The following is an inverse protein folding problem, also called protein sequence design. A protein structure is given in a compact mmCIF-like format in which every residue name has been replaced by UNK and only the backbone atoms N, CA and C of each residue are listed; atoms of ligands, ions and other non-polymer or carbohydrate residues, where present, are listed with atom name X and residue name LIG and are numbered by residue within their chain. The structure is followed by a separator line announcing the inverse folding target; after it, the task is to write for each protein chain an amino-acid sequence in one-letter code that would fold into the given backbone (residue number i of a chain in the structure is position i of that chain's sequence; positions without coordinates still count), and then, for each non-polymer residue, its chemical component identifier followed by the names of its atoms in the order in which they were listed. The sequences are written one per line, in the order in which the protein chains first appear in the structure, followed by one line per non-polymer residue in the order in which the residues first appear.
data_IF_934824178551
#
_entry.id   IF_934824178551
#
_cell.length_a   1.000
_cell.length_b   1.000
_cell.length_c   1.000
_cell.angle_alpha   90.00
_cell.angle_beta   90.00
_cell.angle_gamma   90.00
#
_symmetry.space_group_name_H-M   'P 1'
#
loop_
_entity.id
_entity.type
_entity.pdbx_description
1 polymer ?
#
# COMPACT_ATOMS: atom_id res chain seq x y z
N UNK A 1 50.28 -11.26 35.42
CA UNK A 1 49.35 -9.92 34.54
C UNK A 1 49.60 -10.56 33.08
N UNK A 2 48.50 -10.69 32.14
CA UNK A 2 48.17 -10.40 30.87
C UNK A 2 46.29 -10.53 30.72
N UNK A 3 46.28 -9.29 30.81
CA UNK A 3 45.02 -8.66 30.23
C UNK A 3 44.51 -8.91 28.38
N UNK A 4 43.45 -9.29 28.03
CA UNK A 4 42.83 -8.57 27.00
C UNK A 4 43.36 -9.38 25.98
N UNK A 5 41.93 -9.35 24.82
CA UNK A 5 41.20 -9.00 24.41
C UNK A 5 40.14 -10.13 23.55
N UNK A 6 38.82 -10.15 24.47
CA UNK A 6 37.65 -10.90 23.72
C UNK A 6 36.90 -9.14 22.44
N UNK A 7 37.51 -9.90 21.32
CA UNK A 7 36.52 -8.60 20.72
C UNK A 7 35.70 -9.29 19.93
N UNK A 8 34.19 -8.16 20.33
CA UNK A 8 32.67 -8.51 20.49
C UNK A 8 33.16 -7.80 18.71
N UNK A 9 33.21 -8.35 17.57
CA UNK A 9 32.41 -8.18 16.71
C UNK A 9 30.73 -8.08 16.67
N UNK A 10 30.22 -7.09 16.45
CA UNK A 10 28.86 -6.12 16.46
C UNK A 10 28.13 -6.64 14.94
N UNK A 11 28.11 -7.67 14.45
CA UNK A 11 27.38 -7.74 12.94
C UNK A 11 26.20 -6.88 13.11
N UNK A 12 26.62 -5.87 12.01
CA UNK A 12 25.17 -4.95 11.80
C UNK A 12 24.42 -5.90 10.78
N UNK A 13 22.96 -6.01 11.26
CA UNK A 13 22.22 -6.57 10.01
C UNK A 13 21.65 -5.73 9.19
N UNK A 14 22.01 -5.19 7.87
CA UNK A 14 21.57 -4.40 6.95
C UNK A 14 20.22 -5.15 6.53
N UNK A 15 19.39 -4.14 7.19
CA UNK A 15 17.86 -4.58 7.05
C UNK A 15 17.85 -3.88 5.31
N UNK A 16 17.78 -5.15 4.33
CA UNK A 16 17.34 -5.00 3.26
C UNK A 16 15.87 -4.41 2.76
N UNK A 17 15.73 -3.10 2.50
CA UNK A 17 14.02 -2.68 2.35
C UNK A 17 13.47 -2.77 1.06
N UNK A 18 12.21 -3.09 0.74
CA UNK A 18 12.12 -3.55 -0.52
C UNK A 18 10.98 -2.08 -0.58
N UNK A 19 10.70 -2.13 -1.39
CA UNK A 19 10.08 -0.82 -2.23
C UNK A 19 9.32 -0.59 -3.73
N UNK A 20 7.72 -0.83 -3.34
CA UNK A 20 6.68 -0.74 -4.35
C UNK A 20 5.61 0.48 -4.33
N UNK A 21 5.02 0.40 -5.38
CA UNK A 21 4.08 1.38 -5.45
C UNK A 21 3.03 0.72 -7.14
N UNK A 22 1.84 1.21 -6.98
CA UNK A 22 0.64 1.47 -7.65
C UNK A 22 1.38 2.89 -8.81
N UNK A 23 1.26 2.82 -10.00
CA UNK A 23 1.85 4.19 -10.96
C UNK A 23 0.97 4.16 -11.62
N UNK A 24 -0.08 3.58 -11.99
CA UNK A 24 -1.70 3.57 -12.67
C UNK A 24 -2.44 2.78 -12.68
N UNK A 25 -4.20 3.08 -11.99
CA UNK A 25 -4.25 4.25 -12.23
C UNK A 25 -3.20 5.15 -10.90
N UNK A 26 -3.49 6.75 -10.90
CA UNK A 26 -3.17 7.73 -9.54
C UNK A 26 -3.47 6.98 -8.38
N UNK A 27 -2.51 6.42 -7.06
CA UNK A 27 -3.03 6.35 -6.43
C UNK A 27 -2.65 7.43 -5.12
N UNK A 28 -3.00 7.26 -3.92
CA UNK A 28 -3.50 8.71 -2.76
C UNK A 28 -1.99 8.63 -2.96
N UNK A 29 -1.92 9.81 -2.61
CA UNK A 29 -0.65 10.33 -2.23
C UNK A 29 -0.85 11.30 -1.11
N UNK A 30 0.43 11.93 -0.01
CA UNK A 30 0.30 12.06 1.05
C UNK A 30 -0.07 14.36 0.59
N UNK A 31 -1.35 14.77 1.82
CA UNK A 31 -1.74 15.82 1.12
C UNK A 31 -2.01 16.39 2.52
N UNK A 32 -2.73 17.74 2.11
CA UNK A 32 -3.15 18.41 3.77
C UNK A 32 -3.90 17.83 4.34
N UNK A 33 -5.01 16.81 4.21
CA UNK A 33 -5.81 15.66 4.88
C UNK A 33 -4.83 15.04 5.61
N UNK A 34 -4.04 14.41 4.65
CA UNK A 34 -3.31 13.00 5.45
C UNK A 34 -2.67 13.95 6.54
N UNK A 35 -1.98 15.46 6.41
CA UNK A 35 -0.97 15.72 7.60
C UNK A 35 -2.16 16.54 8.90
N UNK A 36 -3.07 16.26 8.69
CA UNK A 36 -3.96 16.90 9.48
C UNK A 36 -4.57 15.61 10.32
N UNK A 37 -4.57 14.44 9.64
CA UNK A 37 -4.93 13.15 10.50
C UNK A 37 -3.69 12.15 10.89
N UNK A 38 -2.59 12.58 10.14
CA UNK A 38 -1.36 11.54 10.75
C UNK A 38 -0.04 12.21 11.15
N UNK A 39 0.00 13.40 10.92
CA UNK A 39 0.89 14.33 11.47
C UNK A 39 1.84 14.58 11.00
N UNK A 40 2.75 15.28 10.70
CA UNK A 40 4.23 15.24 10.26
C UNK A 40 4.82 14.58 9.73
N UNK A 41 5.01 13.71 10.40
CA UNK A 41 5.97 12.49 10.92
C UNK A 41 5.91 11.46 9.74
N UNK A 42 4.68 11.03 9.77
CA UNK A 42 4.17 9.83 8.88
C UNK A 42 3.92 10.50 7.59
N UNK A 43 3.59 11.89 7.66
CA UNK A 43 2.71 12.67 5.89
C UNK A 43 4.54 12.83 5.04
N UNK A 44 5.70 13.37 5.77
CA UNK A 44 7.33 13.80 5.43
C UNK A 44 7.43 11.99 5.28
N UNK A 45 7.62 11.36 6.04
CA UNK A 45 8.16 10.04 5.89
C UNK A 45 7.47 9.31 4.26
N UNK A 46 6.25 8.97 4.22
CA UNK A 46 5.52 8.82 3.07
C UNK A 46 5.72 9.58 2.05
N UNK A 47 5.94 10.95 2.00
CA UNK A 47 6.22 12.12 1.06
C UNK A 47 7.90 11.83 0.34
N UNK A 48 8.54 11.91 1.92
CA UNK A 48 10.31 11.30 1.19
C UNK A 48 10.63 9.94 0.70
N UNK A 49 9.47 9.13 0.60
CA UNK A 49 9.47 7.48 -0.22
C UNK A 49 7.79 6.79 -0.33
N UNK A 50 7.76 7.64 -1.70
CA UNK A 50 6.09 6.97 -1.52
C UNK A 50 5.98 4.83 -1.94
N UNK A 51 7.12 4.68 -1.79
CA UNK A 51 7.47 3.31 -2.30
C UNK A 51 7.38 2.51 -1.32
N UNK A 52 7.92 3.25 0.06
CA UNK A 52 8.25 2.66 1.66
C UNK A 52 6.90 1.98 2.31
N UNK A 53 7.20 0.96 3.09
CA UNK A 53 6.86 -0.21 3.61
C UNK A 53 5.84 0.30 5.03
N UNK A 54 4.95 -0.32 5.67
CA UNK A 54 4.22 0.25 6.62
C UNK A 54 4.65 0.30 7.69
N UNK A 55 5.46 -0.86 7.67
CA UNK A 55 6.43 -1.27 9.75
C UNK A 55 6.52 0.31 9.94
N UNK A 56 7.55 0.73 9.46
CA UNK A 56 8.25 2.13 10.12
C UNK A 56 6.89 3.07 10.68
N UNK A 57 5.78 3.14 9.94
CA UNK A 57 4.79 4.44 10.18
C UNK A 57 4.25 4.14 11.78
N UNK A 58 3.96 3.06 12.28
CA UNK A 58 3.80 2.94 13.75
C UNK A 58 4.23 3.73 14.22
N UNK A 59 5.61 3.28 14.45
CA UNK A 59 6.83 4.39 15.05
C UNK A 59 7.01 5.56 15.32
N UNK A 60 7.27 5.82 13.83
CA UNK A 60 6.62 7.02 13.11
C UNK A 60 5.97 8.38 14.13
N UNK A 61 4.70 7.43 13.86
CA UNK A 61 3.20 7.92 14.36
C UNK A 61 3.42 8.53 16.09
N UNK A 62 4.33 7.22 16.85
CA UNK A 62 4.08 7.31 18.13
C UNK A 62 4.91 8.41 18.45
N UNK A 63 5.59 8.97 17.89
CA UNK A 63 6.65 10.33 18.29
C UNK A 63 6.23 11.85 17.67
N UNK A 64 5.18 11.32 17.04
CA UNK A 64 3.90 12.42 16.77
C UNK A 64 3.22 13.28 17.24
N UNK A 65 3.32 14.25 18.07
CA UNK A 65 2.12 14.82 19.17
C UNK A 65 1.10 14.77 18.20
N UNK A 66 1.15 15.78 16.67
CA UNK A 66 -0.42 15.88 15.98
C UNK A 66 -0.62 14.47 15.43
N UNK A 67 -0.32 13.13 15.36
CA UNK A 67 -0.87 11.96 14.79
C UNK A 67 -2.56 11.86 15.79
N UNK A 68 -3.43 11.83 15.02
CA UNK A 68 -4.67 11.51 15.84
C UNK A 68 -5.35 10.33 15.99
N UNK A 69 -3.99 9.58 16.03
CA UNK A 69 -4.41 8.12 16.34
C UNK A 69 -5.03 6.86 15.03
N UNK A 70 -5.12 5.87 15.33
CA UNK A 70 -5.82 5.12 14.42
C UNK A 70 -7.06 5.47 13.41
N UNK A 71 -7.80 6.08 14.42
CA UNK A 71 -9.06 5.72 13.60
C UNK A 71 -9.22 7.55 12.59
N UNK A 72 -8.63 8.19 13.23
CA UNK A 72 -8.58 9.09 11.85
C UNK A 72 -7.04 8.76 11.09
N UNK A 73 -6.25 7.94 11.48
CA UNK A 73 -5.24 7.48 10.43
C UNK A 73 -4.87 6.37 10.30
N UNK A 74 -5.40 5.45 9.67
CA UNK A 74 -5.58 3.84 9.74
C UNK A 74 -4.56 3.85 9.03
N UNK A 75 -2.85 3.31 9.52
CA UNK A 75 -1.80 2.73 8.88
C UNK A 75 -1.87 2.10 7.91
N UNK A 76 -2.46 0.91 8.54
CA UNK A 76 -2.79 -0.53 8.25
C UNK A 76 -3.97 -0.73 6.62
N UNK A 77 -4.73 0.81 6.36
CA UNK A 77 -4.96 0.84 5.54
C UNK A 77 -4.78 2.24 4.38
N UNK A 78 -4.61 1.81 3.30
CA UNK A 78 -3.55 3.65 2.59
C UNK A 78 -2.61 3.50 3.10
N UNK A 79 -1.79 2.77 3.66
CA UNK A 79 -0.94 3.51 4.66
C UNK A 79 -1.96 4.99 5.26
N UNK A 80 -2.65 5.47 5.80
CA UNK A 80 -2.99 6.09 6.60
C UNK A 80 -3.43 7.66 5.65
N UNK A 81 -3.42 7.42 4.42
CA UNK A 81 -3.41 8.17 3.07
C UNK A 81 -4.83 8.62 2.94
N UNK A 82 -5.16 10.09 2.97
CA UNK A 82 -6.85 10.29 3.17
C UNK A 82 -7.04 10.63 1.64
N UNK A 83 -8.72 10.28 1.36
CA UNK A 83 -9.55 10.51 0.21
C UNK A 83 -9.23 11.94 -0.50
N UNK A 84 -9.37 12.65 0.64
CA UNK A 84 -9.69 13.87 0.20
C UNK A 84 -8.23 14.92 -0.53
N UNK A 85 -6.80 14.35 -0.11
CA UNK A 85 -5.54 14.29 -0.79
C UNK A 85 -5.47 13.90 -2.30
N UNK A 86 -7.05 13.00 -2.55
CA UNK A 86 -6.97 11.93 -3.93
C UNK A 86 -8.50 12.68 -4.80
N UNK A 87 -8.75 13.07 -4.47
CA UNK A 87 -10.40 13.62 -4.85
C UNK A 87 -10.18 14.23 -6.68
N UNK A 88 -8.84 14.57 -7.16
CA UNK A 88 -9.10 14.72 -8.62
C UNK A 88 -8.54 13.16 -9.38
N UNK A 89 -8.52 12.60 -8.93
CA UNK A 89 -7.98 11.20 -9.70
C UNK A 89 -8.73 10.54 -9.48
N UNK A 90 -9.93 10.47 -8.53
CA UNK A 90 -10.67 9.42 -8.19
C UNK A 90 -11.03 8.68 -9.93
N UNK A 91 -11.20 7.84 -9.80
CA UNK A 91 -11.77 6.75 -11.10
C UNK A 91 -13.08 6.80 -11.10
N UNK A 92 -13.88 6.64 -12.12
CA UNK A 92 -15.39 6.25 -12.30
C UNK A 92 -15.16 5.25 -13.45
N UNK A 93 -15.92 3.91 -12.38
CA UNK A 93 -15.74 2.63 -12.98
C UNK A 93 -16.73 2.08 -13.27
N UNK A 94 -16.91 1.18 -14.52
CA UNK A 94 -18.34 0.52 -14.74
C UNK A 94 -18.31 -0.71 -14.20
N UNK A 95 -19.69 -1.74 -13.70
CA UNK A 95 -19.60 -2.92 -13.44
C UNK A 95 -18.99 -3.73 -14.87
N UNK A 96 -18.41 -4.73 -14.70
CA UNK A 96 -17.84 -5.81 -15.96
C UNK A 96 -16.66 -4.53 -16.47
N UNK A 97 -16.18 -3.83 -16.17
CA UNK A 97 -15.11 -3.14 -16.78
C UNK A 97 -13.98 -4.01 -16.39
N UNK A 98 -12.81 -3.64 -17.69
CA UNK A 98 -11.31 -3.97 -17.55
C UNK A 98 -10.49 -2.77 -17.13
N UNK A 99 -9.96 -2.68 -15.62
CA UNK A 99 -8.95 -1.65 -15.51
C UNK A 99 -7.29 -2.27 -15.71
N UNK A 100 -6.87 -1.69 -16.27
CA UNK A 100 -5.34 -2.24 -16.26
C UNK A 100 -4.45 -1.33 -15.39
N UNK A 101 -3.87 -1.98 -14.06
CA UNK A 101 -3.38 -1.42 -13.16
C UNK A 101 -1.39 -1.79 -13.39
N UNK A 102 -0.76 -0.53 -13.46
CA UNK A 102 0.64 -1.02 -12.75
C UNK A 102 1.11 -0.42 -11.79
N UNK A 103 1.97 -1.47 -11.65
CA UNK A 103 2.71 -1.06 -10.88
C UNK A 103 4.33 -1.00 -10.83
N UNK A 104 5.50 0.14 -10.01
CA UNK A 104 6.51 -0.15 -10.15
C UNK A 104 7.09 -0.71 -8.99
N UNK A 105 8.02 -1.78 -9.05
CA UNK A 105 8.45 -2.54 -7.82
C UNK A 105 10.11 -1.83 -8.14
N UNK A 106 10.26 -1.06 -7.50
CA UNK A 106 11.98 -0.54 -7.56
C UNK A 106 12.88 -1.31 -6.36
N UNK A 107 12.65 -1.98 -5.63
CA UNK A 107 13.15 -2.61 -4.73
C UNK A 107 12.80 -4.16 -4.31
N UNK A 108 12.94 -5.45 -4.76
CA UNK A 108 12.54 -6.74 -5.13
C UNK A 108 12.45 -7.68 -3.57
N UNK A 109 11.39 -7.69 -3.11
CA UNK A 109 11.60 -9.44 -2.24
C UNK A 109 10.96 -10.11 -2.38
N UNK A 110 11.30 -11.25 -2.33
CA UNK A 110 10.09 -12.61 -2.82
C UNK A 110 8.98 -12.43 -1.69
N UNK A 111 7.98 -12.99 -1.80
CA UNK A 111 6.80 -13.01 -1.25
C UNK A 111 5.19 -13.34 -1.76
N UNK A 112 4.15 -12.36 -1.48
CA UNK A 112 2.70 -12.15 -1.74
C UNK A 112 2.21 -11.20 -1.99
N UNK A 113 1.55 -11.29 -2.97
CA UNK A 113 0.64 -9.75 -2.98
C UNK A 113 -1.23 -10.45 -3.48
N UNK A 114 -1.69 -8.94 -3.15
CA UNK A 114 -3.11 -9.43 -4.16
C UNK A 114 -3.63 -7.59 -4.32
N UNK A 115 -4.81 -8.21 -5.37
CA UNK A 115 -5.42 -6.87 -5.20
C UNK A 115 -6.82 -6.77 -5.21
N UNK A 116 -7.79 -5.79 -4.29
CA UNK A 116 -8.82 -6.30 -3.57
C UNK A 116 -9.54 -4.94 -3.77
N UNK A 117 -10.85 -5.08 -3.73
CA UNK A 117 -11.46 -3.83 -3.25
C UNK A 117 -12.01 -3.61 -1.62
N UNK A 118 -11.76 -2.46 -1.19
CA UNK A 118 -11.50 -2.53 0.38
C UNK A 118 -12.57 -1.36 0.96
N UNK A 119 -14.03 -1.51 1.52
CA UNK A 119 -14.37 -0.32 2.10
C UNK A 119 -13.47 0.28 3.52
N UNK A 120 -13.59 1.01 2.99
CA UNK A 120 -12.18 2.18 3.97
C UNK A 120 -12.70 2.35 5.44
N UNK A 121 -13.96 2.14 5.67
CA UNK A 121 -14.74 2.12 7.21
C UNK A 121 -14.61 1.32 7.84
N UNK A 122 -14.87 -0.16 7.12
CA UNK A 122 -14.51 -1.04 7.99
C UNK A 122 -13.21 -2.08 8.05
N UNK A 123 -12.22 -1.92 6.77
CA UNK A 123 -10.85 -1.97 6.43
C UNK A 123 -11.22 -3.34 5.87
N UNK A 124 -12.32 -3.64 5.57
CA UNK A 124 -12.44 -5.13 5.13
C UNK A 124 -13.28 -5.12 3.84
N UNK A 125 -13.08 -6.10 2.96
CA UNK A 125 -13.29 -6.26 1.23
C UNK A 125 -14.58 -6.41 1.33
N UNK A 126 -15.28 -5.39 0.09
CA UNK A 126 -16.29 -5.17 -0.34
C UNK A 126 -17.22 -6.31 -0.84
N UNK A 127 -18.19 -6.51 -0.46
CA UNK A 127 -19.09 -7.74 -0.88
C UNK A 127 -19.20 -7.69 -2.62
N UNK A 128 -17.97 -9.16 -2.97
CA UNK A 128 -18.04 -9.24 -4.54
C UNK A 128 -16.84 -8.24 -5.22
N UNK A 129 -16.29 -7.75 -3.93
CA UNK A 129 -14.77 -6.66 -4.39
C UNK A 129 -13.67 -7.59 -3.96
N UNK A 130 -13.87 -8.98 -3.05
CA UNK A 130 -12.56 -9.80 -2.57
C UNK A 130 -11.39 -9.74 -3.64
N UNK A 131 -10.29 -9.86 -3.31
CA UNK A 131 -8.77 -10.65 -4.20
C UNK A 131 -9.20 -10.57 -5.82
N UNK A 132 -9.29 -9.51 -6.01
CA UNK A 132 -9.39 -9.94 -8.02
C UNK A 132 -8.17 -10.52 -8.51
N UNK A 133 -7.11 -10.41 -8.22
CA UNK A 133 -5.67 -10.86 -8.24
C UNK A 133 -5.72 -11.44 -7.39
N UNK A 134 -4.29 -12.54 -7.28
CA UNK A 134 -3.65 -12.79 -6.15
C UNK A 134 -2.42 -13.60 -6.36
N UNK A 135 -1.37 -13.27 -5.75
CA UNK A 135 0.16 -13.66 -6.13
C UNK A 135 0.47 -14.82 -4.79
N UNK A 136 0.00 -16.23 -4.11
CA UNK A 136 0.07 -16.68 -3.43
C UNK A 136 1.79 -17.22 -2.89
N UNK A 137 2.28 -16.78 -3.83
CA UNK A 137 3.81 -17.15 -3.80
C UNK A 137 4.57 -16.25 -4.81
N UNK A 138 5.95 -16.41 -4.96
CA UNK A 138 7.38 -15.77 -5.63
C UNK A 138 6.72 -14.35 -6.40
N UNK A 139 5.69 -13.45 -5.92
CA UNK A 139 5.40 -11.97 -6.25
C UNK A 139 7.00 -11.04 -5.88
N UNK A 140 7.18 -10.16 -6.90
CA UNK A 140 8.72 -9.89 -6.75
C UNK A 140 9.66 -10.18 -6.41
N UNK A 141 9.66 -11.41 -6.95
CA UNK A 141 11.20 -12.29 -6.67
C UNK A 141 12.37 -11.70 -7.20
N UNK A 142 13.32 -11.10 -6.37
CA UNK A 142 14.43 -10.44 -6.14
C UNK A 142 15.30 -11.71 -7.74
N UNK A 143 15.14 -13.07 -7.43
CA UNK A 143 16.23 -13.64 -7.82
C UNK A 143 15.41 -14.32 -9.09
N UNK A 144 14.70 -13.66 -10.28
CA UNK A 144 13.89 -13.61 -11.23
C UNK A 144 14.19 -12.75 -11.84
N UNK A 145 14.24 -12.26 -13.05
CA UNK A 145 14.79 -11.53 -14.00
C UNK A 145 15.11 -11.83 -15.60
N UNK A 146 13.72 -11.15 -16.28
CA UNK A 146 12.87 -10.33 -16.04
C UNK A 146 11.84 -10.00 -15.12
N UNK A 147 11.81 -9.16 -14.52
CA UNK A 147 10.46 -9.47 -13.03
C UNK A 147 9.40 -10.26 -14.41
N UNK A 148 8.60 -11.07 -13.63
CA UNK A 148 7.15 -11.51 -14.71
C UNK A 148 5.98 -10.49 -14.94
N UNK A 149 5.91 -10.15 -16.01
CA UNK A 149 5.12 -8.93 -16.33
C UNK A 149 3.87 -8.86 -15.80
N UNK A 150 2.95 -9.86 -15.46
CA UNK A 150 1.84 -10.16 -14.62
C UNK A 150 2.30 -9.17 -13.19
N UNK A 151 3.01 -9.35 -12.76
CA UNK A 151 3.25 -8.44 -11.71
C UNK A 151 3.76 -7.32 -11.51
N UNK A 152 3.84 -6.28 -12.83
CA UNK A 152 4.13 -4.92 -13.27
C UNK A 152 3.30 -4.42 -14.08
N UNK A 153 2.09 -5.22 -14.87
CA UNK A 153 1.05 -4.61 -15.46
C UNK A 153 0.01 -6.08 -15.76
N UNK A 154 -1.00 -5.10 -15.23
CA UNK A 154 -2.45 -6.46 -15.10
C UNK A 154 -3.26 -6.06 -15.38
N UNK A 155 -4.75 -6.42 -15.45
CA UNK A 155 -5.62 -6.05 -15.32
C UNK A 155 -6.71 -6.77 -14.53
N UNK A 156 -7.71 -5.73 -13.72
CA UNK A 156 -8.56 -6.19 -12.89
C UNK A 156 -9.95 -6.64 -13.53
N UNK A 157 -11.30 -6.92 -13.48
CA UNK A 157 -12.39 -6.84 -13.86
C UNK A 157 -13.13 -6.45 -12.78
N UNK A 158 -13.88 -5.14 -13.08
CA UNK A 158 -14.88 -4.80 -11.93
C UNK A 158 -15.91 -5.53 -11.40
N UNK A 159 -16.23 -5.92 -10.49
CA UNK A 159 -17.50 -6.75 -10.30
C UNK A 159 -18.80 -5.73 -9.92
N UNK A 160 -19.57 -6.58 -9.82
CA UNK A 160 -20.82 -5.88 -9.01
C UNK A 160 -20.92 -5.65 -7.53
N UNK A 161 -21.00 -4.76 -7.00
CA UNK A 161 -20.70 -4.21 -5.71
C UNK A 161 -21.54 -4.51 -4.42
N UNK A 162 -23.09 -4.55 -5.36
CA UNK A 162 -24.63 -4.62 -4.94
C UNK A 162 -24.91 -3.50 -4.35
N UNK A 163 -24.46 -1.87 -5.16
CA UNK A 163 -24.55 -1.12 -4.98
C UNK A 163 -23.67 0.17 -4.11
N UNK A 164 -22.52 -0.86 -3.43
CA UNK A 164 -21.84 -0.09 -2.60
C UNK A 164 -20.61 0.51 -3.74
N UNK A 165 -19.65 1.62 -2.80
CA UNK A 165 -18.96 2.56 -3.49
C UNK A 165 -19.49 2.90 -4.69
N UNK A 166 -20.48 4.19 -4.38
CA UNK A 166 -21.12 5.11 -5.03
C UNK A 166 -20.59 6.86 -4.68
N UNK A 167 -19.79 7.01 -3.57
CA UNK A 167 -18.92 7.70 -2.88
C UNK A 167 -17.35 7.70 -2.96
N UNK A 168 -17.03 8.75 -3.64
CA UNK A 168 -15.37 8.62 -3.66
C UNK A 168 -14.90 8.29 -1.80
N UNK A 169 -13.91 7.67 -1.73
CA UNK A 169 -13.50 7.41 -0.79
C UNK A 169 -14.63 6.80 0.10
N UNK A 170 -15.34 6.14 0.32
CA UNK A 170 -15.90 4.75 0.65
C UNK A 170 -15.16 3.57 0.14
N UNK A 171 -14.53 3.44 -0.95
CA UNK A 171 -13.96 2.30 -1.34
C UNK A 171 -12.60 2.96 -2.22
N UNK A 172 -11.48 1.63 -2.37
CA UNK A 172 -10.33 1.93 -2.61
C UNK A 172 -10.24 0.23 -3.39
N UNK A 173 -9.73 0.48 -4.60
CA UNK A 173 -8.49 -0.46 -5.04
C UNK A 173 -7.33 -0.70 -4.25
N UNK A 174 -6.93 -1.25 -3.41
CA UNK A 174 -5.78 -2.01 -2.91
C UNK A 174 -5.13 -2.62 -3.46
N UNK A 175 -3.62 -2.51 -3.69
CA UNK A 175 -2.84 -3.72 -4.38
C UNK A 175 -1.74 -3.48 -2.73
N UNK A 176 -1.61 -5.05 -2.11
CA UNK A 176 -1.37 -4.93 -1.11
C UNK A 176 0.20 -6.20 -1.36
N UNK A 177 1.19 -6.01 -0.86
CA UNK A 177 1.93 -6.98 -1.23
C UNK A 177 3.11 -6.91 0.31
N UNK A 178 3.47 -7.97 0.45
CA UNK A 178 4.44 -8.64 1.96
C UNK A 178 5.42 -9.18 1.37
N UNK A 179 5.91 -8.97 1.91
CA UNK A 179 7.76 -9.22 1.09
C UNK A 179 8.55 -10.52 2.37
N UNK A 180 8.22 -11.40 2.24
CA UNK A 180 8.36 -12.37 3.22
C UNK A 180 9.91 -12.63 4.29
N UNK A 181 10.88 -12.54 3.62
CA UNK A 181 12.07 -12.46 4.87
C UNK A 181 12.27 -10.91 4.75
N UNK A 182 12.11 -9.81 4.24
CA UNK A 182 11.86 -8.39 4.10
C UNK A 182 10.56 -8.03 5.85
N UNK A 183 10.08 -8.78 6.03
CA UNK A 183 8.49 -8.91 6.82
C UNK A 183 7.95 -7.41 6.64
N UNK A 184 8.26 -6.90 5.34
CA UNK A 184 7.43 -5.77 5.09
C UNK A 184 6.31 -5.54 3.98
N UNK A 185 5.25 -5.09 4.51
CA UNK A 185 3.98 -4.60 3.69
C UNK A 185 4.51 -3.27 2.97
N UNK A 186 3.39 -3.49 2.00
CA UNK A 186 3.41 -2.55 1.42
C UNK A 186 1.68 -2.53 0.50
N UNK A 187 1.26 -0.99 0.28
CA UNK A 187 -0.19 -0.94 0.02
C UNK A 187 0.05 0.43 -0.88
N UNK A 188 -0.54 0.72 -1.90
CA UNK A 188 -1.27 1.39 -2.56
C UNK A 188 -2.79 1.55 -2.60
N UNK A 189 -3.48 2.51 -2.48
CA UNK A 189 -4.82 2.89 -2.93
C UNK A 189 -5.18 3.73 -3.68
N UNK A 190 -6.18 3.30 -5.15
CA UNK A 190 -6.84 4.52 -5.70
C UNK A 190 -8.08 4.77 -5.52
N UNK A 191 -8.48 5.71 -5.45
CA UNK A 191 -10.07 5.94 -5.14
C UNK A 191 -10.60 5.93 -6.70
N UNK A 192 -11.86 5.28 -6.02
CA UNK A 192 -12.72 4.88 -7.12
C UNK A 192 -14.48 4.95 -6.96
N UNK A 193 -15.47 5.42 -8.06
CA UNK A 193 -17.10 5.12 -7.77
C UNK A 193 -17.39 3.84 -8.66
N UNK A 194 -18.64 3.33 -8.84
CA UNK A 194 -19.27 2.46 -9.86
C UNK A 194 -19.68 3.63 -9.99
N UNK A 195 -19.75 3.96 -11.63
CA UNK A 195 -20.47 4.81 -11.99
C UNK A 195 -22.05 3.66 -12.36
N UNK A 196 -23.17 4.66 -12.42
CA UNK A 196 -24.66 4.15 -12.80
C UNK A 196 -24.66 2.93 -13.93
N UNK A 197 -25.39 2.42 -14.46
CA UNK A 197 -25.72 1.14 -15.05
C UNK A 197 -26.06 2.06 -16.71
#
# INVERSE_FOLDING_TARGET
MHLLSLATLLALTSTVLSHGIITSPTPRSPGPASLQACGPTVTNNIKGDPTSHVEDLPEAAAKDKLYQGPQACNLWLCRGLQAADNIKNVQSWKVGQKVTIRVALRIKHVGVANVSLVDTRTNGFVGGGGMLVVWERGYADEAVTPTPKNQTTFDVTIPDLGGACKVAGECVLQWWWYGTKARQTYESCVDFTIAPS
#
